data_IF_584815687688
#
_entry.id   IF_584815687688
#
_cell.length_a   1.000
_cell.length_b   1.000
_cell.length_c   1.000
_cell.angle_alpha   90.00
_cell.angle_beta   90.00
_cell.angle_gamma   90.00
#
_symmetry.space_group_name_H-M   'P 1'
#
loop_
_entity.id
_entity.type
_entity.pdbx_description
1 polymer ?
#
# COMPACT_ATOMS: atom_id res chain seq x y z
N UNK A 1 16.92 -8.64 15.48
CA UNK A 1 16.06 -10.28 15.35
C UNK A 1 14.34 -9.70 15.30
N UNK A 2 14.26 -8.46 16.05
CA UNK A 2 13.16 -8.25 16.47
C UNK A 2 11.64 -8.05 15.81
N UNK A 3 12.28 -8.16 14.24
CA UNK A 3 11.49 -7.82 13.37
C UNK A 3 10.39 -9.54 12.83
N UNK A 4 11.48 -10.55 13.48
CA UNK A 4 10.71 -12.18 12.92
C UNK A 4 9.53 -12.31 14.34
N UNK A 5 8.68 -12.88 14.05
CA UNK A 5 7.66 -13.19 15.08
C UNK A 5 8.05 -14.07 16.37
N UNK A 6 7.69 -14.08 17.22
CA UNK A 6 7.97 -15.02 18.39
C UNK A 6 6.75 -15.58 18.95
N UNK A 7 6.44 -16.84 18.98
CA UNK A 7 5.36 -17.27 19.54
C UNK A 7 5.04 -17.19 21.07
N UNK A 8 3.62 -16.06 20.77
CA UNK A 8 2.98 -16.44 22.32
C UNK A 8 3.22 -14.66 22.82
N UNK A 9 4.24 -13.48 22.02
CA UNK A 9 5.03 -12.46 22.34
C UNK A 9 4.80 -11.45 20.73
N UNK A 10 4.08 -10.30 20.92
CA UNK A 10 4.07 -8.91 20.49
C UNK A 10 5.69 -8.73 20.30
N UNK A 11 6.35 -8.01 19.03
CA UNK A 11 7.25 -7.59 19.25
C UNK A 11 7.35 -5.82 19.31
N UNK A 12 8.19 -5.07 19.54
CA UNK A 12 8.35 -3.75 19.77
C UNK A 12 7.48 -2.49 19.08
N UNK A 13 6.86 -3.49 17.93
CA UNK A 13 5.51 -2.76 17.42
C UNK A 13 4.73 -2.59 17.48
N UNK A 14 4.21 -3.30 18.46
CA UNK A 14 2.91 -4.42 18.78
C UNK A 14 2.58 -5.17 17.95
N UNK A 15 3.01 -5.61 17.01
CA UNK A 15 2.74 -6.69 15.82
C UNK A 15 2.16 -8.27 17.09
N UNK A 16 1.10 -8.72 16.64
CA UNK A 16 0.83 -9.87 16.73
C UNK A 16 1.96 -11.14 16.30
N UNK A 17 1.94 -12.05 16.79
CA UNK A 17 2.92 -12.64 16.07
C UNK A 17 2.69 -13.60 15.06
N UNK A 18 2.71 -14.69 14.38
CA UNK A 18 2.66 -14.56 12.95
C UNK A 18 3.25 -16.05 12.40
N UNK A 19 3.28 -17.64 12.11
CA UNK A 19 3.75 -18.41 11.84
C UNK A 19 4.89 -18.10 10.97
N UNK A 20 3.90 -17.69 9.82
CA UNK A 20 4.73 -17.36 8.46
C UNK A 20 6.46 -16.30 8.48
N UNK A 21 6.27 -15.88 9.53
CA UNK A 21 7.12 -14.78 10.16
C UNK A 21 8.37 -15.23 11.42
N UNK A 22 8.26 -16.62 11.77
CA UNK A 22 8.94 -17.31 12.92
C UNK A 22 10.59 -17.33 12.10
N UNK A 23 11.42 -17.06 13.06
CA UNK A 23 12.81 -17.50 12.95
C UNK A 23 13.31 -18.88 12.62
N UNK A 24 13.76 -18.63 11.05
CA UNK A 24 14.68 -19.97 11.13
C UNK A 24 16.19 -19.55 10.10
N UNK A 25 16.95 -20.25 10.20
CA UNK A 25 18.41 -20.12 9.85
C UNK A 25 18.30 -19.71 8.45
N UNK A 26 19.10 -18.73 7.88
CA UNK A 26 18.95 -17.76 6.38
C UNK A 26 17.84 -17.21 5.98
N UNK A 27 16.51 -17.13 6.99
CA UNK A 27 15.43 -16.72 6.79
C UNK A 27 15.43 -15.18 6.67
N UNK A 28 14.40 -14.28 6.02
CA UNK A 28 14.70 -12.76 6.49
C UNK A 28 13.64 -12.50 7.27
N UNK A 29 13.31 -11.28 7.96
CA UNK A 29 12.30 -11.30 8.55
C UNK A 29 11.14 -10.41 7.70
N UNK A 30 9.87 -10.06 7.92
CA UNK A 30 8.87 -9.76 7.46
C UNK A 30 9.58 -8.16 8.04
N UNK A 31 9.29 -6.88 6.83
CA UNK A 31 9.56 -5.58 6.84
C UNK A 31 8.65 -4.65 6.79
N UNK A 32 8.67 -3.61 7.59
CA UNK A 32 7.14 -2.58 7.21
C UNK A 32 7.99 -1.37 5.93
N UNK A 33 9.24 -1.65 5.21
CA UNK A 33 9.80 -0.86 4.62
C UNK A 33 8.80 -1.08 2.84
N UNK A 34 8.83 0.52 2.46
CA UNK A 34 8.08 0.28 1.46
C UNK A 34 8.70 1.54 0.63
N UNK A 35 9.91 1.79 0.33
CA UNK A 35 10.69 2.20 -0.84
C UNK A 35 10.15 2.22 -1.89
N UNK A 36 9.41 3.11 -2.71
CA UNK A 36 8.67 3.41 -3.39
C UNK A 36 9.36 4.24 -4.65
N UNK A 37 8.94 3.59 -6.33
CA UNK A 37 9.68 5.07 -7.21
C UNK A 37 7.98 4.74 -7.91
N UNK A 38 7.65 6.02 -8.36
CA UNK A 38 6.59 6.24 -9.15
C UNK A 38 7.15 7.02 -10.74
N UNK A 39 6.54 6.10 -11.83
CA UNK A 39 6.90 6.04 -13.16
C UNK A 39 5.80 6.98 -13.81
N UNK A 40 6.02 7.65 -14.85
CA UNK A 40 4.47 8.00 -15.39
C UNK A 40 4.39 7.50 -16.84
N UNK A 41 3.57 7.49 -17.72
CA UNK A 41 3.31 6.71 -18.96
C UNK A 41 5.00 6.85 -19.95
N UNK A 42 5.67 8.25 -19.52
CA UNK A 42 6.50 7.92 -20.36
C UNK A 42 8.07 6.84 -20.14
N UNK A 43 8.19 6.77 -18.62
CA UNK A 43 8.65 5.61 -17.99
C UNK A 43 9.48 6.78 -17.43
N UNK A 44 9.27 8.09 -17.06
CA UNK A 44 9.91 8.94 -16.14
C UNK A 44 10.18 8.94 -14.33
N UNK A 45 11.04 8.94 -13.90
CA UNK A 45 10.39 8.70 -12.45
C UNK A 45 10.03 10.75 -12.35
N UNK A 46 8.94 10.34 -11.65
CA UNK A 46 7.71 11.74 -10.88
C UNK A 46 8.19 12.08 -9.56
N UNK A 47 8.09 10.84 -8.84
CA UNK A 47 8.07 10.86 -7.51
C UNK A 47 8.49 9.45 -6.92
N UNK A 48 9.53 9.76 -5.85
CA UNK A 48 10.03 9.43 -4.94
C UNK A 48 9.95 9.02 -3.31
N UNK A 49 9.82 7.94 -2.81
CA UNK A 49 8.65 8.17 -1.54
C UNK A 49 9.62 6.41 -0.93
N UNK A 50 9.97 6.73 0.64
CA UNK A 50 10.52 6.26 1.41
C UNK A 50 9.75 6.53 3.06
N UNK A 51 9.77 5.78 3.65
CA UNK A 51 10.00 6.48 4.85
C UNK A 51 10.54 5.56 6.39
N UNK A 52 10.64 5.90 7.71
CA UNK A 52 11.14 5.53 9.05
C UNK A 52 9.90 5.34 9.66
N UNK A 53 9.85 4.49 10.66
CA UNK A 53 9.33 4.02 11.68
C UNK A 53 8.55 3.18 11.97
N UNK A 54 8.84 1.83 11.67
CA UNK A 54 8.56 0.68 11.57
C UNK A 54 6.92 0.41 10.71
N UNK A 55 5.76 -0.39 11.69
CA UNK A 55 4.97 -0.56 11.20
C UNK A 55 4.56 0.55 10.96
N UNK A 56 4.17 2.18 10.87
CA UNK A 56 3.59 3.22 10.19
C UNK A 56 3.95 3.16 8.98
N UNK A 57 5.74 2.74 8.37
CA UNK A 57 5.75 3.32 7.13
C UNK A 57 5.16 3.16 6.35
N UNK A 58 4.56 1.66 5.68
CA UNK A 58 3.70 1.20 4.92
C UNK A 58 2.36 2.44 4.64
N UNK A 59 1.58 2.97 5.83
CA UNK A 59 0.55 3.61 6.08
C UNK A 59 0.84 4.72 5.79
N UNK A 60 2.05 5.79 5.92
CA UNK A 60 2.98 6.64 5.78
C UNK A 60 3.62 7.18 4.22
N UNK A 61 3.70 6.15 4.23
CA UNK A 61 3.77 6.18 2.24
C UNK A 61 2.82 5.91 1.60
N UNK A 62 2.00 6.00 1.98
CA UNK A 62 0.55 5.86 1.36
C UNK A 62 -0.40 6.81 1.42
N UNK A 63 0.15 7.58 2.59
CA UNK A 63 -0.70 8.73 2.69
C UNK A 63 -0.03 10.17 1.72
N UNK A 64 1.31 10.20 2.18
CA UNK A 64 2.42 10.91 1.27
C UNK A 64 1.91 10.61 -0.12
N UNK A 65 1.88 9.51 -0.90
CA UNK A 65 1.70 9.43 -2.14
C UNK A 65 -0.09 9.60 -2.35
N UNK A 66 -0.85 9.55 -1.42
CA UNK A 66 -1.92 10.26 -1.71
C UNK A 66 -2.34 11.41 -1.93
N UNK A 67 -1.56 12.45 -1.24
CA UNK A 67 -1.42 14.08 -0.64
C UNK A 67 -0.94 14.66 -1.94
N UNK A 68 0.68 13.88 -2.47
CA UNK A 68 0.90 14.16 -3.88
C UNK A 68 0.19 14.30 -4.92
N UNK A 69 -0.65 12.90 -5.10
CA UNK A 69 -1.56 12.98 -6.16
C UNK A 69 -2.89 14.50 -5.54
N UNK A 70 -3.50 14.65 -5.09
CA UNK A 70 -4.18 15.66 -4.63
C UNK A 70 -3.51 16.72 -5.56
N UNK A 71 -2.17 17.03 -4.61
CA UNK A 71 -1.02 18.48 -5.15
C UNK A 71 -1.19 18.44 -6.85
N UNK A 72 -1.45 17.31 -7.67
CA UNK A 72 -0.89 17.28 -8.63
C UNK A 72 -2.96 17.45 -9.40
N UNK A 73 -4.03 17.83 -9.03
CA UNK A 73 -5.04 18.11 -9.02
C UNK A 73 -5.68 16.90 -9.72
N UNK A 74 -5.31 15.52 -9.22
CA UNK A 74 -6.05 14.21 -8.92
C UNK A 74 -7.08 13.92 -8.45
N UNK A 75 -8.47 13.64 -8.27
CA UNK A 75 -9.48 13.52 -7.27
C UNK A 75 -9.28 12.13 -6.56
N UNK A 76 -9.02 12.47 -5.05
CA UNK A 76 -9.00 10.68 -4.70
C UNK A 76 -10.04 10.90 -3.56
N UNK A 77 -10.32 9.83 -3.27
CA UNK A 77 -11.44 9.31 -2.70
C UNK A 77 -11.26 8.21 -1.65
N UNK A 78 -11.53 8.97 -0.39
CA UNK A 78 -10.89 8.09 0.71
C UNK A 78 -12.20 7.72 0.91
N UNK A 79 -12.08 5.82 1.10
CA UNK A 79 -13.52 5.29 1.70
C UNK A 79 -13.08 4.57 3.03
N UNK A 80 -13.88 5.23 3.98
CA UNK A 80 -13.74 4.70 5.60
C UNK A 80 -14.58 3.33 5.70
N UNK A 81 -14.31 2.02 4.68
CA UNK A 81 -15.27 1.11 5.00
C UNK A 81 -13.78 -0.23 5.67
N UNK A 82 -14.32 -0.84 6.73
CA UNK A 82 -13.34 -1.97 7.11
C UNK A 82 -13.23 -3.19 5.61
N UNK A 83 -12.72 -2.49 4.81
CA UNK A 83 -12.20 -3.20 3.39
C UNK A 83 -11.10 -2.71 3.14
N UNK A 84 -10.13 -3.67 2.82
CA UNK A 84 -8.70 -2.77 2.28
C UNK A 84 -9.30 -3.36 0.53
N UNK A 85 -9.83 -2.64 -0.02
CA UNK A 85 -10.58 -2.58 -2.25
C UNK A 85 -10.14 -2.19 -2.58
N UNK A 86 -8.92 -1.51 -3.40
CA UNK A 86 -8.44 -0.71 -3.97
C UNK A 86 -9.35 -0.88 -5.38
N UNK A 87 -10.55 0.49 -5.73
CA UNK A 87 -11.27 0.66 -6.79
C UNK A 87 -10.74 1.83 -7.12
N UNK A 88 -10.71 2.42 -8.21
CA UNK A 88 -10.08 3.89 -9.01
C UNK A 88 -10.75 3.47 -10.22
N UNK A 89 -11.36 5.05 -10.25
CA UNK A 89 -12.05 5.50 -11.36
C UNK A 89 -10.73 6.45 -12.09
N UNK A 90 -10.47 6.51 -13.35
CA UNK A 90 -9.70 7.73 -14.08
C UNK A 90 -10.80 8.08 -14.96
N UNK A 91 -10.54 9.50 -15.00
CA UNK A 91 -11.23 10.36 -16.31
C UNK A 91 -9.78 10.12 -17.70
N UNK A 92 -10.26 10.46 -19.01
CA UNK A 92 -9.24 10.50 -19.95
C UNK A 92 -10.33 10.84 -21.00
N UNK A 93 -10.28 12.59 -21.04
CA UNK A 93 -11.29 12.91 -21.95
C UNK A 93 -12.69 12.64 -22.11
N UNK A 94 -13.39 11.95 -23.00
CA UNK A 94 -14.51 11.67 -22.75
C UNK A 94 -14.77 10.60 -22.31
N UNK A 95 -13.74 9.38 -21.98
CA UNK A 95 -14.05 8.41 -21.44
C UNK A 95 -13.57 7.90 -20.32
N UNK A 96 -14.63 7.38 -18.95
CA UNK A 96 -13.82 6.83 -18.21
C UNK A 96 -13.78 5.32 -17.94
N UNK A 97 -12.58 4.96 -17.03
CA UNK A 97 -12.19 3.92 -16.83
C UNK A 97 -12.24 3.46 -15.43
N UNK A 98 -13.32 2.44 -15.59
CA UNK A 98 -12.80 1.74 -14.00
C UNK A 98 -12.13 0.67 -13.67
N UNK A 99 -11.69 0.08 -12.20
CA UNK A 99 -11.22 -1.10 -11.57
C UNK A 99 -11.72 -1.24 -10.75
N UNK A 100 -11.77 -2.33 -10.42
CA UNK A 100 -11.95 -3.13 -9.17
C UNK A 100 -10.67 -4.33 -8.75
N UNK A 101 -10.61 -4.41 -7.62
CA UNK A 101 -9.91 -4.80 -6.63
C UNK A 101 -10.13 -6.39 -7.02
N UNK A 102 -9.48 -7.16 -7.53
CA UNK A 102 -9.34 -8.85 -7.91
C UNK A 102 -9.69 -9.84 -6.89
N UNK A 103 -8.73 -8.98 -5.92
CA UNK A 103 -8.88 -9.90 -4.43
C UNK A 103 -10.56 -9.90 -3.71
N UNK A 104 -11.22 -9.52 -3.78
CA UNK A 104 -12.79 -9.16 -4.00
C UNK A 104 -13.58 -9.65 -5.07
N UNK A 105 -14.78 -10.32 -4.63
CA UNK A 105 -15.94 -10.30 -5.90
C UNK A 105 -16.55 -9.17 -6.16
N UNK A 106 -16.78 -8.73 -7.58
CA UNK A 106 -16.65 -7.59 -8.12
C UNK A 106 -16.37 -7.68 -9.14
N UNK A 107 -16.75 -6.31 -9.81
CA UNK A 107 -17.06 -6.04 -11.69
C UNK A 107 -16.84 -4.54 -11.63
N UNK A 108 -16.72 -4.10 -12.99
CA UNK A 108 -16.57 -3.09 -13.58
C UNK A 108 -18.08 -2.75 -14.47
N UNK A 109 -18.80 -1.56 -14.43
CA UNK A 109 -19.35 -1.73 -15.16
C UNK A 109 -19.96 -0.33 -15.61
N UNK A 110 -20.08 0.17 -17.57
CA UNK A 110 -19.89 1.04 -17.97
C UNK A 110 -20.10 1.18 -19.29
N UNK A 111 -20.86 2.03 -20.23
CA UNK A 111 -20.93 1.52 -21.60
C UNK A 111 -19.69 2.34 -21.80
#
# INVERSE_FOLDING_TARGET
MDDFSTPGMSNSYDISPSQPNYIEPRKRPVSSMAPSVVVDSNGDAVLALGGAGGSKITSSVALDYVSELESKGHVVTTTQKKSSSVNGIRRDGDRLYASYDYRRAGGVDGE
#
